data_IF_305407785274
#
_entry.id   IF_305407785274
#
_cell.length_a   1.000
_cell.length_b   1.000
_cell.length_c   1.000
_cell.angle_alpha   90.00
_cell.angle_beta   90.00
_cell.angle_gamma   90.00
#
_symmetry.space_group_name_H-M   'P 1'
#
loop_
_entity.id
_entity.type
_entity.pdbx_description
1 polymer ?
#
# COMPACT_ATOMS: atom_id res chain seq x y z
N UNK A 1 -12.65 21.14 5.40
CA UNK A 1 -10.64 21.10 5.36
C UNK A 1 -10.48 19.98 5.12
N UNK A 2 -10.55 19.72 3.56
CA UNK A 2 -10.24 18.24 3.50
C UNK A 2 -8.55 17.25 4.01
N UNK A 3 -8.08 16.99 4.84
CA UNK A 3 -7.43 16.34 5.37
C UNK A 3 -6.03 16.00 4.75
N UNK A 4 -5.42 16.69 3.94
CA UNK A 4 -3.90 16.14 3.32
C UNK A 4 -3.65 14.87 4.29
N UNK A 5 -4.19 13.50 4.09
CA UNK A 5 -3.48 12.74 4.75
C UNK A 5 -2.29 12.45 3.65
N UNK A 6 -1.42 12.25 4.59
CA UNK A 6 0.22 12.11 4.28
C UNK A 6 0.49 10.98 3.24
N UNK A 7 0.54 11.50 1.89
CA UNK A 7 0.76 10.59 0.51
C UNK A 7 1.59 10.28 1.24
N UNK A 8 1.11 8.35 1.05
CA UNK A 8 2.19 7.30 0.96
C UNK A 8 1.71 6.49 2.55
N UNK A 9 0.66 6.50 3.16
CA UNK A 9 0.86 5.69 4.75
C UNK A 9 -0.08 4.40 4.15
N UNK A 10 -0.89 4.23 3.21
CA UNK A 10 -1.27 3.39 3.15
C UNK A 10 -2.84 3.07 4.00
N UNK A 11 -3.19 2.62 3.77
CA UNK A 11 -5.04 2.28 4.50
C UNK A 11 -5.20 0.53 4.81
N UNK A 12 -5.62 0.50 5.84
CA UNK A 12 -5.75 -1.45 6.19
C UNK A 12 -7.33 -1.07 6.70
N UNK A 13 -8.18 -1.86 6.13
CA UNK A 13 -9.53 -2.12 6.14
C UNK A 13 -9.79 -3.64 6.54
N UNK A 14 -10.68 -3.47 6.80
CA UNK A 14 -11.33 -4.91 7.15
C UNK A 14 -12.80 -4.82 6.81
N UNK A 15 -12.66 -6.46 5.57
CA UNK A 15 -13.88 -6.98 5.20
C UNK A 15 -14.57 -7.81 5.83
N UNK A 16 -16.09 -7.66 5.14
CA UNK A 16 -16.95 -8.42 5.17
C UNK A 16 -16.69 -10.23 5.69
N UNK A 17 -15.73 -10.75 4.57
CA UNK A 17 -15.13 -11.90 4.30
C UNK A 17 -14.16 -11.95 5.80
N UNK A 18 -14.06 -11.50 7.14
CA UNK A 18 -12.69 -11.27 7.59
C UNK A 18 -11.74 -11.42 7.44
N UNK A 19 -11.28 -10.97 5.58
CA UNK A 19 -9.88 -10.83 5.44
C UNK A 19 -9.95 -9.02 5.37
N UNK A 20 -8.41 -9.31 5.93
CA UNK A 20 -7.80 -7.94 5.98
C UNK A 20 -7.66 -6.98 4.04
N UNK A 21 -7.88 -6.20 4.18
CA UNK A 21 -7.26 -5.64 2.53
C UNK A 21 -6.31 -3.93 3.00
N UNK A 22 -5.35 -4.14 2.91
CA UNK A 22 -4.28 -3.24 2.88
C UNK A 22 -4.06 -2.14 1.47
N UNK A 23 -4.16 -1.39 1.09
CA UNK A 23 -4.00 -0.82 0.15
C UNK A 23 -2.59 0.27 0.40
N UNK A 24 -1.31 0.60 -0.23
CA UNK A 24 -0.32 1.22 -0.68
C UNK A 24 0.35 1.53 -1.39
N UNK A 25 1.14 2.35 -1.49
CA UNK A 25 1.42 3.58 -3.20
C UNK A 25 2.76 2.58 -2.64
N UNK A 26 3.26 1.96 -3.47
CA UNK A 26 4.40 0.98 -4.02
C UNK A 26 5.24 1.92 -4.81
N UNK A 27 4.90 2.91 -5.55
CA UNK A 27 5.99 3.35 -6.36
C UNK A 27 4.95 4.67 -6.88
N UNK A 28 5.90 5.38 -7.51
CA UNK A 28 5.58 5.90 -8.86
C UNK A 28 5.78 5.49 -10.40
N UNK A 29 4.78 5.43 -11.40
CA UNK A 29 5.24 5.54 -12.51
C UNK A 29 6.34 6.67 -13.57
N UNK A 30 6.92 6.24 -14.66
CA UNK A 30 7.37 7.62 -15.42
C UNK A 30 6.67 8.60 -15.30
N UNK A 31 5.35 8.52 -15.53
CA UNK A 31 4.35 9.67 -15.53
C UNK A 31 4.17 10.11 -14.46
N UNK A 32 4.61 10.16 -13.23
CA UNK A 32 5.00 10.90 -11.65
C UNK A 32 3.22 10.26 -11.03
N UNK A 33 3.01 9.24 -11.88
CA UNK A 33 1.61 8.64 -10.98
C UNK A 33 1.27 8.04 -10.26
N UNK A 34 0.93 7.71 -9.03
CA UNK A 34 0.98 6.78 -7.92
C UNK A 34 0.43 5.16 -8.25
N UNK A 35 1.59 4.32 -8.10
CA UNK A 35 0.89 2.89 -8.29
C UNK A 35 0.62 2.32 -7.06
N UNK A 36 -0.15 2.43 -6.42
CA UNK A 36 -1.31 1.85 -5.15
C UNK A 36 -1.53 0.41 -5.61
N UNK A 37 -1.07 -0.87 -5.09
CA UNK A 37 -1.16 -1.71 -4.35
C UNK A 37 -2.02 -2.21 -3.40
N UNK A 38 -3.01 -2.94 -3.85
CA UNK A 38 -3.91 -3.58 -2.52
C UNK A 38 -3.23 -4.76 -2.52
N UNK A 39 -3.64 -5.58 -1.15
CA UNK A 39 -3.15 -6.95 -0.61
C UNK A 39 -4.43 -7.59 0.20
N UNK A 40 -4.34 -8.64 0.24
CA UNK A 40 -5.34 -9.40 1.10
C UNK A 40 -4.57 -10.49 1.68
N UNK A 41 -5.37 -10.46 3.54
CA UNK A 41 -4.49 -11.20 4.35
C UNK A 41 -5.36 -11.44 5.29
N UNK A 42 -5.60 -12.81 5.83
CA UNK A 42 -6.50 -13.10 6.97
C UNK A 42 -6.01 -12.25 8.19
N UNK A 43 -5.25 -11.90 8.90
CA UNK A 43 -4.71 -11.20 9.86
C UNK A 43 -4.34 -9.76 9.24
N UNK A 44 -4.40 -8.65 10.39
CA UNK A 44 -4.22 -7.63 10.58
C UNK A 44 -2.43 -7.51 10.25
N UNK A 45 -1.72 -8.50 11.19
CA UNK A 45 -0.26 -8.39 10.80
C UNK A 45 0.14 -9.16 9.80
N UNK A 46 -0.46 -10.31 9.04
CA UNK A 46 -0.20 -10.51 7.93
C UNK A 46 -0.21 -9.08 6.89
N UNK A 47 -0.92 -8.52 6.96
CA UNK A 47 -1.34 -7.27 6.17
C UNK A 47 -0.20 -6.54 6.16
N UNK A 48 0.39 -6.12 7.52
CA UNK A 48 1.21 -5.06 7.50
C UNK A 48 2.39 -5.84 7.40
N UNK A 49 3.01 -6.52 7.40
CA UNK A 49 4.00 -7.32 6.80
C UNK A 49 3.84 -7.78 5.46
N UNK A 50 3.19 -7.83 4.84
CA UNK A 50 2.96 -7.53 2.93
C UNK A 50 2.74 -6.34 2.28
N UNK A 51 2.28 -5.80 3.07
CA UNK A 51 2.67 -3.95 2.72
C UNK A 51 3.96 -3.47 3.15
N UNK A 52 4.50 -3.78 4.05
CA UNK A 52 6.38 -3.65 4.21
C UNK A 52 6.76 -4.28 3.26
N UNK A 53 7.07 -5.34 2.90
CA UNK A 53 7.43 -6.10 1.88
C UNK A 53 7.24 -5.67 0.68
N UNK A 54 5.91 -5.16 0.03
CA UNK A 54 5.60 -4.52 -0.78
C UNK A 54 6.28 -3.25 -1.59
N UNK A 55 6.31 -2.16 -0.10
CA UNK A 55 6.80 -0.99 -0.20
C UNK A 55 8.48 -1.06 -0.53
N UNK A 56 8.93 -2.18 0.34
CA UNK A 56 10.67 -2.79 -0.22
C UNK A 56 10.62 -3.31 -1.26
N UNK A 57 10.39 -4.19 -2.05
CA UNK A 57 10.07 -4.90 -2.84
C UNK A 57 10.06 -3.97 -4.17
N UNK A 58 9.05 -2.95 -4.03
CA UNK A 58 8.79 -1.97 -5.02
C UNK A 58 9.69 -0.32 -4.99
N UNK A 59 10.02 -0.33 -3.82
CA UNK A 59 10.77 0.81 -4.05
C UNK A 59 12.13 1.12 -5.16
N UNK A 60 12.31 0.00 -5.74
CA UNK A 60 12.99 -0.07 -6.70
C UNK A 60 12.95 0.62 -8.15
N UNK A 61 12.01 1.53 -8.37
CA UNK A 61 11.71 2.40 -9.32
C UNK A 61 13.06 4.47 -8.98
N UNK A 62 14.39 3.18 -9.47
CA UNK A 62 15.40 4.11 -9.83
C UNK A 62 14.69 4.31 -11.24
N UNK A 63 14.46 5.82 -11.71
CA UNK A 63 14.58 6.03 -12.93
C UNK A 63 16.33 6.33 -13.04
N UNK A 64 17.06 5.72 -13.95
CA UNK A 64 18.35 6.25 -14.71
C UNK A 64 18.46 7.51 -15.00
#
# INVERSE_FOLDING_TARGET
MSGKRKKGSGTIRLRKDGRWEGRVVIGYDEAGSPKTKNVLAKTKRECAEKLKKLKEQCGGFRPV
#
